data_IF_771127498754
#
_entry.id   IF_771127498754
#
_cell.length_a   1.000
_cell.length_b   1.000
_cell.length_c   1.000
_cell.angle_alpha   90.00
_cell.angle_beta   90.00
_cell.angle_gamma   90.00
#
_symmetry.space_group_name_H-M   'P 1'
#
loop_
_entity.id
_entity.type
_entity.pdbx_description
1 polymer ?
#
# COMPACT_ATOMS: atom_id res chain seq x y z
N UNK A 1 5.05 -1.17 11.57
CA UNK A 1 6.31 -1.17 10.88
C UNK A 1 5.95 -0.81 9.50
N UNK A 2 5.95 0.08 9.25
CA UNK A 2 6.30 0.51 7.43
C UNK A 2 6.42 -0.62 6.54
N UNK A 3 7.45 -1.90 7.23
CA UNK A 3 7.75 -3.08 6.45
C UNK A 3 6.49 -3.72 5.75
N UNK A 4 5.42 -3.72 7.14
CA UNK A 4 4.55 -4.84 7.17
C UNK A 4 3.70 -5.06 5.60
N UNK A 5 3.42 -3.94 4.79
CA UNK A 5 2.71 -4.09 3.69
C UNK A 5 3.37 -5.09 2.75
N UNK A 6 3.15 -6.39 2.18
CA UNK A 6 3.78 -6.75 0.78
C UNK A 6 4.01 -6.42 -0.37
N UNK A 7 4.92 -6.11 -1.23
CA UNK A 7 5.87 -5.98 -1.86
C UNK A 7 4.95 -5.42 -3.10
N UNK A 8 4.40 -4.39 -3.77
CA UNK A 8 3.47 -4.01 -4.82
C UNK A 8 3.96 -4.18 -6.17
N UNK A 9 3.18 -4.24 -7.11
CA UNK A 9 3.04 -4.73 -8.52
C UNK A 9 4.53 -3.61 -9.22
N UNK A 10 4.37 -2.18 -9.02
CA UNK A 10 5.75 -1.34 -8.93
C UNK A 10 6.94 -1.58 -8.00
N UNK A 11 7.74 -1.63 -8.58
CA UNK A 11 8.96 -1.66 -7.81
C UNK A 11 9.24 -0.48 -6.87
N UNK A 12 9.49 -0.60 -5.95
CA UNK A 12 9.47 -0.05 -4.41
C UNK A 12 8.47 0.65 -3.77
N UNK A 13 7.02 0.11 -4.44
CA UNK A 13 5.62 0.27 -3.51
C UNK A 13 5.35 -0.76 -2.83
N UNK A 14 4.89 -0.24 -1.73
CA UNK A 14 3.82 -1.55 -0.78
C UNK A 14 2.66 -1.78 -0.83
N UNK A 15 1.86 -2.81 -0.72
CA UNK A 15 0.53 -2.50 -0.09
C UNK A 15 0.26 -3.07 0.88
N UNK A 16 -1.07 -2.94 1.80
CA UNK A 16 -1.35 -3.13 3.10
C UNK A 16 -2.78 -2.98 2.86
N UNK A 17 -3.13 -3.95 3.44
CA UNK A 17 -4.78 -4.39 3.64
C UNK A 17 -5.05 -3.92 5.20
N UNK A 18 -5.57 -2.72 4.93
CA UNK A 18 -6.46 -2.00 6.37
C UNK A 18 -7.45 -3.00 6.72
N UNK A 19 -8.65 -2.36 6.42
CA UNK A 19 -10.00 -2.82 6.43
C UNK A 19 -10.30 -3.54 5.27
N UNK A 20 -10.73 -4.86 5.16
CA UNK A 20 -10.86 -4.91 3.78
C UNK A 20 -12.69 -4.24 3.37
N UNK A 21 -12.58 -4.01 2.44
CA UNK A 21 -12.04 -4.55 0.63
C UNK A 21 -10.68 -3.52 0.44
N UNK A 22 -10.30 -2.65 1.63
CA UNK A 22 -9.23 -1.38 1.08
C UNK A 22 -7.87 -1.74 1.08
N UNK A 23 -7.28 -1.36 0.08
CA UNK A 23 -5.69 -1.66 -0.07
C UNK A 23 -5.44 -0.46 -0.40
N UNK A 24 -4.09 -0.10 1.04
CA UNK A 24 -3.46 1.21 0.73
C UNK A 24 -2.18 0.78 -0.16
N UNK A 25 -1.66 1.76 -0.94
CA UNK A 25 -0.64 1.40 -1.81
C UNK A 25 0.48 2.74 -1.19
N UNK A 26 1.38 2.19 -0.93
CA UNK A 26 2.43 3.34 -0.40
C UNK A 26 3.80 3.29 -0.63
N UNK A 27 4.82 4.09 -0.40
CA UNK A 27 6.21 4.21 0.02
C UNK A 27 6.77 4.52 0.93
N UNK A 28 7.67 3.94 1.55
CA UNK A 28 8.80 4.53 2.57
C UNK A 28 10.03 4.95 2.66
N UNK A 29 10.19 5.58 3.51
CA UNK A 29 12.10 5.96 2.97
C UNK A 29 12.13 5.59 5.01
N UNK A 30 13.38 6.00 5.15
CA UNK A 30 13.73 6.55 6.59
C UNK A 30 13.11 7.19 7.12
N UNK A 31 12.23 8.39 6.49
CA UNK A 31 12.46 9.48 7.31
C UNK A 31 10.94 9.60 7.62
N UNK A 32 9.86 9.14 6.46
CA UNK A 32 8.82 9.10 5.70
C UNK A 32 7.85 7.85 4.94
N UNK A 33 6.25 8.05 5.17
CA UNK A 33 5.76 7.60 4.63
C UNK A 33 4.77 8.08 3.31
N UNK A 34 4.69 7.76 2.27
CA UNK A 34 3.62 8.27 1.30
C UNK A 34 3.27 7.47 0.89
N UNK A 35 1.66 8.10 1.13
CA UNK A 35 0.34 6.62 0.39
C UNK A 35 0.31 7.58 -1.00
N UNK A 36 0.16 6.81 -2.14
CA UNK A 36 -0.09 7.17 -3.30
C UNK A 36 -1.31 6.66 -3.86
N UNK A 37 -2.15 6.04 -3.33
CA UNK A 37 -3.31 5.83 -3.92
C UNK A 37 -4.05 4.34 -2.82
N UNK A 38 -5.58 4.79 -2.69
CA UNK A 38 -6.40 3.59 -2.10
C UNK A 38 -7.72 3.40 -2.56
N UNK A 39 -7.33 1.95 -3.23
CA UNK A 39 -8.14 1.04 -3.39
C UNK A 39 -9.41 0.16 -3.24
N UNK A 40 -9.91 -0.17 -3.49
CA UNK A 40 -11.32 -0.36 -3.44
C UNK A 40 -11.43 -1.79 -3.84
N UNK A 41 -10.69 -2.66 -3.35
CA UNK A 41 -10.02 -4.17 -4.20
C UNK A 41 -11.10 -5.25 -4.51
N UNK A 42 -12.45 -4.93 -4.26
CA UNK A 42 -13.60 -5.76 -4.70
C UNK A 42 -14.43 -4.51 -5.84
N UNK A 43 -14.06 -3.73 -6.11
CA UNK A 43 -14.44 -2.70 -7.22
C UNK A 43 -13.58 -2.55 -8.33
N UNK A 44 -13.10 -3.32 -8.46
CA UNK A 44 -11.57 -3.71 -9.66
C UNK A 44 -10.33 -2.96 -9.23
N UNK A 45 -9.54 -3.07 -9.51
CA UNK A 45 -7.85 -2.62 -9.34
C UNK A 45 -7.47 -2.03 -10.56
#
# INVERSE_FOLDING_TARGET
MPERGRPGLVAGTRELTSVWPYVIVYRHSAERVDILRIWHGVQSR
#
